data_IF_783886146275
#
_entry.id   IF_783886146275
#
_cell.length_a   1.000
_cell.length_b   1.000
_cell.length_c   1.000
_cell.angle_alpha   90.00
_cell.angle_beta   90.00
_cell.angle_gamma   90.00
#
_symmetry.space_group_name_H-M   'P 1'
#
loop_
_entity.id
_entity.type
_entity.pdbx_description
1 polymer ?
#
# COMPACT_ATOMS: atom_id res chain seq x y z
N UNK A 1 -53.41 51.96 -31.64
CA UNK A 1 -53.21 50.93 -30.80
C UNK A 1 -52.46 49.62 -31.00
N UNK A 2 -50.82 50.12 -32.10
CA UNK A 2 -49.97 49.06 -31.78
C UNK A 2 -48.54 49.82 -31.75
N UNK A 3 -48.28 50.15 -30.36
CA UNK A 3 -46.65 50.34 -30.00
C UNK A 3 -46.59 49.92 -28.81
N UNK A 4 -46.96 48.97 -27.95
CA UNK A 4 -46.98 48.46 -26.40
C UNK A 4 -46.37 47.23 -26.43
N UNK A 5 -45.95 46.63 -27.08
CA UNK A 5 -45.77 44.95 -27.09
C UNK A 5 -44.48 44.39 -27.70
N UNK A 6 -43.85 45.28 -27.53
CA UNK A 6 -42.25 45.39 -28.14
C UNK A 6 -41.20 45.51 -27.04
N UNK A 7 -41.64 45.37 -25.90
CA UNK A 7 -40.50 45.92 -24.70
C UNK A 7 -40.54 45.23 -23.91
N UNK A 8 -41.20 43.74 -23.92
CA UNK A 8 -41.32 42.66 -22.79
C UNK A 8 -40.38 41.53 -23.27
N UNK A 9 -39.87 40.97 -24.25
CA UNK A 9 -39.10 40.15 -25.00
C UNK A 9 -37.74 40.24 -25.13
N UNK A 10 -36.89 41.54 -24.32
CA UNK A 10 -35.46 41.47 -24.65
C UNK A 10 -34.89 41.39 -23.06
N UNK A 11 -35.70 41.38 -22.07
CA UNK A 11 -35.00 41.74 -20.86
C UNK A 11 -35.40 39.90 -19.87
N UNK A 12 -35.98 39.23 -21.14
CA UNK A 12 -35.68 37.86 -20.30
C UNK A 12 -34.93 36.76 -20.95
N UNK A 13 -34.12 37.41 -22.06
CA UNK A 13 -33.16 36.53 -22.50
C UNK A 13 -31.76 36.90 -22.03
N UNK A 14 -31.68 37.98 -21.36
CA UNK A 14 -30.21 39.18 -20.44
C UNK A 14 -30.07 38.14 -19.26
N UNK A 15 -31.39 37.38 -18.40
CA UNK A 15 -31.33 36.74 -17.06
C UNK A 15 -30.65 35.18 -17.68
N UNK A 16 -30.89 34.54 -18.41
CA UNK A 16 -30.31 33.20 -18.59
C UNK A 16 -29.07 33.07 -18.84
N UNK A 17 -28.21 34.09 -18.85
CA UNK A 17 -26.70 34.08 -19.93
C UNK A 17 -25.83 34.15 -18.62
N UNK A 18 -26.06 34.66 -17.17
CA UNK A 18 -25.71 34.39 -15.98
C UNK A 18 -25.56 33.58 -15.05
N UNK A 19 -25.89 32.12 -15.27
CA UNK A 19 -25.58 30.89 -15.03
C UNK A 19 -24.33 29.90 -15.34
N UNK A 20 -23.59 30.31 -16.15
CA UNK A 20 -22.24 30.38 -16.36
C UNK A 20 -21.67 29.76 -14.96
N UNK A 21 -22.06 28.69 -14.30
CA UNK A 21 -21.36 28.18 -12.72
C UNK A 21 -19.63 28.85 -12.70
N UNK A 22 -19.75 29.64 -12.28
CA UNK A 22 -17.84 29.66 -11.73
C UNK A 22 -17.25 28.22 -11.74
N UNK A 23 -16.94 27.13 -12.45
CA UNK A 23 -16.08 26.30 -12.09
C UNK A 23 -15.29 27.02 -10.74
N UNK A 24 -15.76 26.63 -9.28
CA UNK A 24 -14.93 27.09 -8.57
C UNK A 24 -13.11 26.67 -8.63
N UNK A 25 -12.31 27.01 -9.26
CA UNK A 25 -10.85 26.46 -9.28
C UNK A 25 -10.18 26.27 -7.83
N UNK A 26 -10.32 25.28 -7.51
CA UNK A 26 -10.23 25.06 -6.34
C UNK A 26 -8.65 25.29 -5.97
N UNK A 27 -8.49 25.83 -4.96
CA UNK A 27 -6.81 26.50 -4.90
C UNK A 27 -5.77 25.21 -4.77
N UNK A 28 -5.24 25.23 -5.85
CA UNK A 28 -3.79 23.99 -5.24
C UNK A 28 -2.44 24.91 -5.36
N UNK A 29 -1.55 24.36 -3.96
CA UNK A 29 -2.02 23.50 -3.21
C UNK A 29 -2.94 23.65 -2.22
N UNK A 30 -3.89 22.86 -1.25
CA UNK A 30 -4.48 23.46 -0.35
C UNK A 30 -4.05 24.40 0.24
N UNK A 31 -5.22 25.39 0.95
CA UNK A 31 -4.45 26.44 1.91
C UNK A 31 -4.40 25.65 3.31
N UNK A 32 -4.36 24.43 3.51
CA UNK A 32 -4.32 23.58 4.56
C UNK A 32 -2.86 23.01 4.61
N UNK A 33 -2.20 22.87 5.45
CA UNK A 33 -1.00 21.60 5.49
C UNK A 33 -1.89 20.26 4.60
N UNK A 34 -0.90 19.34 3.87
CA UNK A 34 -1.52 17.94 3.09
C UNK A 34 -1.14 16.97 4.28
N UNK A 35 -2.14 16.41 4.96
CA UNK A 35 -2.05 15.33 5.90
C UNK A 35 -1.82 13.86 4.45
N UNK A 36 -0.72 13.07 4.62
CA UNK A 36 -0.26 11.90 4.27
C UNK A 36 -0.28 10.85 5.09
N UNK A 37 -1.56 9.61 5.01
CA UNK A 37 -1.78 8.97 6.42
C UNK A 37 -1.64 7.81 5.43
N UNK A 38 -0.74 7.01 6.38
CA UNK A 38 -0.43 5.68 6.86
C UNK A 38 -0.81 5.17 7.53
N UNK A 39 -1.68 3.57 6.73
CA UNK A 39 -2.10 2.44 7.67
C UNK A 39 -1.29 1.68 9.02
N UNK A 40 0.11 1.91 8.97
CA UNK A 40 0.76 1.15 9.98
C UNK A 40 1.51 2.23 10.69
N UNK A 41 2.24 1.21 11.50
CA UNK A 41 2.79 2.34 12.83
C UNK A 41 4.11 2.95 11.88
N UNK A 42 4.67 3.88 12.49
CA UNK A 42 6.02 3.96 12.32
C UNK A 42 7.11 3.79 12.12
N UNK A 43 8.21 4.02 11.60
CA UNK A 43 9.37 3.17 11.47
C UNK A 43 9.33 2.30 10.72
N UNK A 44 8.17 1.59 10.02
CA UNK A 44 7.95 0.29 8.98
C UNK A 44 7.83 1.08 8.03
N UNK A 45 8.00 -0.14 6.89
CA UNK A 45 7.90 0.07 5.38
C UNK A 45 6.98 1.42 4.72
N UNK A 46 6.01 1.73 5.02
CA UNK A 46 5.25 2.77 4.35
C UNK A 46 5.43 3.63 4.88
N UNK A 47 5.65 3.67 6.40
CA UNK A 47 6.29 5.11 6.87
C UNK A 47 7.51 5.53 6.40
N UNK A 48 8.95 4.72 6.10
CA UNK A 48 9.88 5.38 5.53
C UNK A 48 9.41 5.66 4.01
N UNK A 49 8.98 5.23 3.40
CA UNK A 49 8.60 5.45 1.94
C UNK A 49 7.72 6.74 2.02
N UNK A 50 6.46 6.98 2.67
CA UNK A 50 5.70 7.95 3.21
C UNK A 50 6.48 9.40 3.23
N UNK A 51 7.85 9.26 4.56
CA UNK A 51 8.29 10.55 4.58
C UNK A 51 9.33 10.34 3.29
N UNK A 52 10.32 9.87 2.56
CA UNK A 52 11.14 10.30 2.00
C UNK A 52 10.26 10.92 0.59
N UNK A 53 8.61 10.46 -0.06
CA UNK A 53 8.06 11.25 -0.52
C UNK A 53 7.36 12.46 -0.34
N UNK A 54 6.73 12.64 1.25
CA UNK A 54 6.22 13.81 1.37
C UNK A 54 7.23 15.31 1.76
N UNK A 55 8.34 14.16 2.05
CA UNK A 55 9.66 15.50 1.94
C UNK A 55 9.69 16.39 0.39
N UNK A 56 10.02 15.70 -0.36
CA UNK A 56 10.42 16.20 -1.73
C UNK A 56 8.85 16.92 -2.12
N UNK A 57 7.51 16.03 -2.09
CA UNK A 57 6.24 16.65 -2.25
C UNK A 57 6.40 18.02 -2.00
N UNK A 58 6.19 18.17 -0.49
CA UNK A 58 6.24 19.45 0.13
C UNK A 58 7.23 21.02 -0.41
N UNK A 59 8.75 20.27 -0.62
CA UNK A 59 9.62 21.24 -1.56
C UNK A 59 8.70 21.64 -2.57
N UNK A 60 8.46 20.66 -3.66
CA UNK A 60 7.65 20.98 -4.93
C UNK A 60 6.26 21.77 -5.26
N UNK A 61 5.48 21.89 -3.83
CA UNK A 61 4.06 22.44 -4.03
C UNK A 61 4.43 23.38 -3.22
N UNK A 62 5.48 23.98 -2.22
CA UNK A 62 5.55 24.99 -1.67
C UNK A 62 4.78 24.68 -0.43
N UNK A 63 4.08 23.83 0.16
CA UNK A 63 3.24 23.56 1.45
C UNK A 63 3.79 22.35 2.59
N UNK A 64 3.31 22.55 3.82
CA UNK A 64 3.98 21.46 4.71
C UNK A 64 3.24 19.64 4.10
N UNK A 65 3.63 19.12 3.83
CA UNK A 65 2.94 17.77 3.99
C UNK A 65 3.71 16.99 5.14
N UNK A 66 2.44 16.54 5.80
CA UNK A 66 2.92 15.71 7.08
C UNK A 66 2.31 14.08 7.29
N UNK A 67 3.22 13.71 7.24
CA UNK A 67 2.97 11.61 7.62
C UNK A 67 2.35 11.64 8.81
N UNK A 68 1.04 11.00 8.74
CA UNK A 68 0.42 10.60 10.18
C UNK A 68 -0.21 8.86 9.91
N UNK A 69 0.27 8.59 10.91
CA UNK A 69 0.48 6.98 11.27
C UNK A 69 -1.22 6.82 12.02
N UNK A 70 -2.22 5.85 11.46
CA UNK A 70 -2.78 5.24 11.55
C UNK A 70 -3.19 3.85 11.92
N UNK A 71 -2.23 2.90 12.81
CA UNK A 71 -2.40 1.76 12.32
C UNK A 71 -3.47 1.12 12.96
N UNK A 72 -3.47 -0.17 12.31
CA UNK A 72 -4.73 -0.89 12.88
C UNK A 72 -5.67 -1.51 11.58
N UNK A 73 -6.13 -3.09 12.39
CA UNK A 73 -6.79 -3.97 11.41
C UNK A 73 -6.10 -3.96 9.80
N UNK A 74 -4.47 -4.31 9.78
CA UNK A 74 -3.45 -4.31 8.78
C UNK A 74 -3.87 -3.10 7.81
N UNK A 75 -3.85 -2.01 8.14
CA UNK A 75 -4.29 -0.85 7.96
C UNK A 75 -5.60 -0.51 7.10
N UNK A 76 -6.91 -1.28 7.28
CA UNK A 76 -8.39 -0.67 7.06
C UNK A 76 -8.53 0.30 7.80
N UNK A 77 -8.39 0.69 9.13
CA UNK A 77 -8.60 2.09 9.97
C UNK A 77 -8.51 3.20 9.07
N UNK A 78 -7.01 3.41 8.39
CA UNK A 78 -7.14 4.55 8.13
C UNK A 78 -7.59 4.34 6.58
N UNK A 79 -7.79 3.43 5.78
CA UNK A 79 -8.79 2.98 4.48
C UNK A 79 -9.85 4.03 4.92
N UNK A 80 -10.33 3.55 5.54
CA UNK A 80 -11.56 3.62 6.22
C UNK A 80 -12.11 5.42 6.35
N UNK A 81 -10.82 5.41 7.61
CA UNK A 81 -10.81 7.06 7.62
C UNK A 81 -10.73 8.26 6.35
N UNK A 82 -10.04 7.24 5.11
CA UNK A 82 -9.97 8.62 4.21
C UNK A 82 -10.96 8.38 3.41
N UNK A 83 -11.65 7.16 3.14
CA UNK A 83 -13.08 7.22 2.27
C UNK A 83 -14.01 7.87 3.14
N UNK A 84 -14.43 7.91 3.96
CA UNK A 84 -15.14 8.75 5.08
C UNK A 84 -14.99 10.20 5.21
N UNK A 85 -13.64 10.68 4.58
CA UNK A 85 -12.97 11.89 5.08
C UNK A 85 -12.89 12.80 4.23
N UNK A 86 -12.37 14.13 4.66
CA UNK A 86 -12.10 15.00 3.84
C UNK A 86 -11.82 15.25 2.28
N UNK A 87 -12.49 15.77 1.39
CA UNK A 87 -12.53 15.43 -0.24
C UNK A 87 -12.05 16.91 -0.32
N UNK A 88 -11.52 17.61 0.06
CA UNK A 88 -10.91 19.25 -0.41
C UNK A 88 -9.54 19.31 -0.86
N UNK A 89 -8.79 17.59 -0.82
CA UNK A 89 -7.95 17.21 -1.46
C UNK A 89 -6.70 17.89 -0.49
N UNK A 90 -6.59 18.23 0.67
CA UNK A 90 -5.95 17.96 1.88
C UNK A 90 -5.34 17.24 2.57
N UNK A 91 -6.10 15.61 2.37
CA UNK A 91 -5.98 14.43 2.40
C UNK A 91 -5.20 13.48 1.56
N UNK A 92 -4.02 13.00 2.27
CA UNK A 92 -3.65 11.69 0.86
C UNK A 92 -3.70 10.56 1.95
N UNK A 93 -3.73 8.95 1.13
CA UNK A 93 -3.82 7.70 1.37
C UNK A 93 -2.57 7.47 0.69
N UNK A 94 -1.25 7.42 2.08
CA UNK A 94 0.04 6.39 0.96
C UNK A 94 -0.38 4.64 1.46
N UNK A 95 -1.76 4.30 0.22
CA UNK A 95 -2.51 2.85 0.55
C UNK A 95 -1.66 1.53 0.51
N UNK A 96 -2.19 0.80 0.92
CA UNK A 96 -1.92 -0.56 0.73
C UNK A 96 -2.22 -1.77 -0.07
N UNK A 97 -1.50 -2.11 -0.39
CA UNK A 97 -2.51 -4.10 -1.46
C UNK A 97 -3.57 -4.87 -0.41
N UNK A 98 -2.85 -4.97 1.19
CA UNK A 98 -3.50 -5.35 1.96
C UNK A 98 -5.04 -4.52 1.90
N UNK A 99 -5.69 -3.26 2.45
CA UNK A 99 -7.13 -2.99 2.25
C UNK A 99 -7.03 -2.51 0.74
N UNK A 100 -6.19 -2.26 0.01
CA UNK A 100 -7.14 -2.25 -1.02
C UNK A 100 -7.77 -3.02 -2.37
N UNK A 101 -6.93 -4.44 -2.19
CA UNK A 101 -6.97 -5.78 -3.11
C UNK A 101 -7.52 -7.01 -1.98
N UNK A 102 -6.68 -7.23 -1.01
CA UNK A 102 -7.15 -8.40 -0.40
C UNK A 102 -8.12 -8.32 0.75
N UNK A 103 -8.02 -7.59 1.84
CA UNK A 103 -8.70 -7.76 2.89
C UNK A 103 -10.85 -7.74 2.71
N UNK A 104 -11.24 -6.91 1.35
CA UNK A 104 -12.16 -7.06 1.29
C UNK A 104 -12.90 -8.47 1.02
N UNK A 105 -12.03 -9.40 0.65
CA UNK A 105 -12.49 -10.66 0.39
C UNK A 105 -12.79 -12.11 1.39
N UNK A 106 -12.44 -11.56 2.57
CA UNK A 106 -12.38 -12.63 3.88
C UNK A 106 -12.27 -11.56 5.46
N UNK A 107 -12.60 -10.08 5.22
CA UNK A 107 -13.23 -9.25 6.38
C UNK A 107 -13.99 -8.60 5.92
N UNK A 108 -14.63 -8.16 6.77
CA UNK A 108 -15.82 -7.08 7.24
C UNK A 108 -14.72 -5.99 7.49
N UNK A 109 -15.24 -4.63 6.34
CA UNK A 109 -14.15 -3.52 6.21
C UNK A 109 -15.39 -2.48 5.82
N UNK A 110 -15.24 -1.60 5.93
CA UNK A 110 -16.16 0.10 6.19
C UNK A 110 -16.26 0.75 5.19
N UNK A 111 -15.26 0.15 4.34
CA UNK A 111 -15.23 1.25 2.81
C UNK A 111 -15.80 0.24 1.81
N UNK A 112 -15.93 0.61 0.12
CA UNK A 112 -15.50 0.08 -0.85
C UNK A 112 -14.66 0.48 -1.75
N UNK A 113 -12.97 -0.38 -1.51
CA UNK A 113 -12.00 -0.07 -1.77
C UNK A 113 -11.62 0.77 -3.36
N UNK A 114 -12.88 0.18 -4.51
CA UNK A 114 -12.85 0.70 -5.90
C UNK A 114 -14.25 1.30 -5.94
N UNK A 115 -15.33 2.04 -5.08
CA UNK A 115 -15.94 2.82 -5.10
C UNK A 115 -15.57 4.51 -4.19
N UNK A 116 -15.42 3.64 -3.03
CA UNK A 116 -14.97 5.11 -1.92
C UNK A 116 -13.80 5.81 -2.18
N UNK A 117 -12.74 4.66 -2.30
CA UNK A 117 -11.15 5.58 -2.86
C UNK A 117 -10.98 5.77 -4.18
N UNK A 118 -10.66 7.09 -4.84
CA UNK A 118 -9.78 7.56 -6.00
C UNK A 118 -8.19 6.98 -6.23
N UNK A 119 -8.25 6.75 -7.45
CA UNK A 119 -6.84 6.24 -7.69
C UNK A 119 -6.13 7.52 -7.96
N UNK A 120 -4.47 7.97 -7.56
CA UNK A 120 -3.87 9.29 -7.86
C UNK A 120 -2.60 8.55 -8.84
N UNK A 121 -1.74 7.61 -7.91
CA UNK A 121 -0.31 7.51 -8.67
C UNK A 121 0.16 5.60 -7.98
N UNK A 122 0.71 4.93 -8.82
CA UNK A 122 1.49 4.12 -8.36
C UNK A 122 2.11 4.39 -7.48
N UNK A 123 2.91 4.43 -6.23
CA UNK A 123 4.24 4.94 -5.21
C UNK A 123 5.56 4.13 -5.61
N UNK A 124 5.42 2.76 -4.92
CA UNK A 124 6.45 1.81 -5.04
C UNK A 124 5.91 0.36 -5.06
N UNK A 125 6.43 -0.47 -5.72
CA UNK A 125 6.50 -1.91 -5.67
C UNK A 125 7.90 -2.40 -4.56
N UNK A 126 7.46 -3.72 -4.58
CA UNK A 126 8.97 -4.77 -3.99
C UNK A 126 8.38 -6.04 -3.38
N UNK A 127 8.85 -6.88 -3.54
CA UNK A 127 9.18 -8.54 -2.70
C UNK A 127 9.07 -8.48 -0.93
N UNK A 128 8.29 -9.14 -0.31
CA UNK A 128 8.43 -9.02 1.04
C UNK A 128 9.92 -10.13 0.75
N UNK A 129 10.42 -10.53 2.38
CA UNK A 129 11.39 -11.31 2.46
C UNK A 129 11.36 -11.77 3.36
N UNK A 130 11.05 -13.10 3.59
CA UNK A 130 10.86 -14.35 4.31
C UNK A 130 12.20 -14.68 5.24
N UNK A 131 12.55 -13.69 6.78
CA UNK A 131 13.33 -14.06 7.36
C UNK A 131 12.81 -14.70 8.53
N UNK A 132 14.04 -15.22 9.20
CA UNK A 132 14.55 -15.72 10.68
C UNK A 132 15.04 -15.15 11.33
N UNK A 133 15.39 -15.41 12.44
CA UNK A 133 16.30 -14.79 13.53
C UNK A 133 17.40 -15.59 13.06
N UNK A 134 18.66 -15.33 12.79
CA UNK A 134 20.15 -16.56 13.05
C UNK A 134 20.32 -17.03 14.38
N UNK A 135 19.72 -16.50 15.17
CA UNK A 135 19.39 -17.75 16.72
C UNK A 135 18.06 -19.35 15.93
N UNK A 136 18.09 -18.79 14.89
CA UNK A 136 17.37 -20.20 15.11
C UNK A 136 17.52 -21.26 14.16
N UNK A 137 18.81 -21.18 13.76
CA UNK A 137 19.60 -22.10 12.84
C UNK A 137 19.20 -22.41 11.83
N UNK A 138 17.85 -21.59 11.12
CA UNK A 138 17.38 -22.20 9.67
C UNK A 138 17.80 -21.34 9.08
N UNK A 139 18.58 -21.72 7.70
CA UNK A 139 19.67 -20.96 6.75
C UNK A 139 19.12 -20.77 5.27
N UNK A 140 18.10 -21.41 5.22
CA UNK A 140 17.20 -22.21 3.69
C UNK A 140 15.67 -22.00 3.92
N UNK A 141 14.62 -21.54 2.57
CA UNK A 141 13.60 -22.53 2.22
C UNK A 141 13.38 -23.80 2.63
N UNK A 142 13.85 -24.58 2.13
CA UNK A 142 13.57 -25.67 2.42
C UNK A 142 14.07 -26.21 3.75
N UNK A 143 15.32 -25.82 5.03
CA UNK A 143 15.06 -26.21 5.85
C UNK A 143 13.72 -25.94 6.59
N UNK A 144 13.31 -24.89 6.15
CA UNK A 144 12.19 -23.74 6.77
C UNK A 144 10.89 -24.44 6.98
N UNK A 145 10.79 -25.00 5.47
CA UNK A 145 9.32 -26.23 5.13
C UNK A 145 9.88 -27.59 5.81
N UNK A 146 11.09 -27.98 5.89
CA UNK A 146 11.03 -29.51 6.06
C UNK A 146 10.44 -29.08 7.84
N UNK A 147 11.11 -28.44 8.55
CA UNK A 147 10.87 -27.65 9.93
C UNK A 147 9.57 -27.99 10.08
N UNK A 148 8.36 -26.96 9.42
CA UNK A 148 7.22 -27.19 9.72
C UNK A 148 6.49 -28.02 9.49
N UNK A 149 6.97 -29.33 8.09
CA UNK A 149 6.54 -30.14 8.05
C UNK A 149 6.40 -30.96 9.55
N UNK A 150 7.40 -30.82 9.85
CA UNK A 150 7.94 -31.79 11.26
C UNK A 150 6.81 -31.96 12.20
N UNK A 151 7.20 -30.51 12.28
CA UNK A 151 6.27 -29.79 14.03
C UNK A 151 5.01 -29.30 13.23
N UNK A 152 4.23 -29.54 12.94
CA UNK A 152 2.69 -28.20 12.36
C UNK A 152 2.46 -28.15 13.30
N UNK A 153 1.98 -26.66 13.46
CA UNK A 153 1.73 -25.73 14.48
C UNK A 153 2.82 -25.17 15.51
N UNK A 154 4.09 -25.24 15.18
CA UNK A 154 4.99 -24.85 16.13
C UNK A 154 6.00 -23.80 15.81
N UNK A 155 5.52 -23.80 14.35
CA UNK A 155 6.27 -22.57 13.49
C UNK A 155 5.55 -21.42 13.78
N UNK A 156 6.06 -19.95 13.82
CA UNK A 156 5.13 -19.09 13.25
C UNK A 156 5.49 -18.19 12.40
N UNK A 157 4.60 -16.43 11.91
CA UNK A 157 5.03 -15.97 11.29
C UNK A 157 4.25 -14.55 11.91
N UNK A 158 5.30 -13.47 12.15
CA UNK A 158 4.33 -12.02 12.16
C UNK A 158 4.07 -12.01 10.88
N UNK A 159 2.91 -10.74 10.74
CA UNK A 159 2.73 -9.84 10.01
C UNK A 159 2.08 -8.60 10.36
N UNK A 160 2.02 -7.88 9.44
CA UNK A 160 1.82 -6.45 9.52
C UNK A 160 -0.01 -6.30 9.61
N UNK A 161 -0.65 -7.60 10.06
CA UNK A 161 -1.91 -7.30 10.93
C UNK A 161 -2.57 -8.37 9.46
N UNK A 162 -3.79 -8.65 10.78
CA UNK A 162 -4.93 -9.32 9.03
C UNK A 162 -4.94 -8.72 7.70
N UNK A 163 -5.30 -9.70 7.09
CA UNK A 163 -5.54 -9.57 5.56
C UNK A 163 -3.78 -8.07 4.72
N UNK A 164 -3.17 -8.10 5.38
CA UNK A 164 -1.88 -7.86 4.67
C UNK A 164 -1.27 -8.50 3.84
N UNK A 165 -0.13 -7.52 3.18
CA UNK A 165 0.61 -8.81 1.99
C UNK A 165 1.08 -9.62 3.05
N UNK A 166 1.97 -9.44 3.93
CA UNK A 166 3.14 -10.61 4.89
C UNK A 166 2.12 -11.44 5.45
N UNK A 167 0.57 -11.19 5.67
CA UNK A 167 -0.14 -12.49 6.42
C UNK A 167 -0.18 -13.01 4.96
N UNK A 168 -0.89 -12.30 3.67
CA UNK A 168 -1.22 -13.66 3.05
C UNK A 168 -0.16 -14.22 2.12
N UNK A 169 1.18 -13.54 2.12
CA UNK A 169 2.55 -14.68 1.94
C UNK A 169 2.72 -15.66 2.39
N UNK A 170 2.38 -15.37 4.09
CA UNK A 170 2.37 -16.70 5.28
C UNK A 170 1.30 -18.11 4.38
N UNK A 171 0.05 -17.76 4.50
CA UNK A 171 -1.25 -18.48 4.26
C UNK A 171 -0.91 -19.14 2.80
N UNK A 172 -0.22 -18.29 1.61
CA UNK A 172 0.18 -18.43 0.48
C UNK A 172 1.21 -19.61 0.88
N UNK A 173 2.04 -19.64 1.43
CA UNK A 173 3.13 -20.47 1.11
C UNK A 173 2.55 -21.82 2.20
N UNK A 174 1.65 -21.54 3.28
CA UNK A 174 1.36 -22.71 4.05
C UNK A 174 0.63 -23.49 3.33
N UNK A 175 -0.40 -22.93 2.30
CA UNK A 175 -1.14 -24.03 1.33
C UNK A 175 -0.20 -24.38 -0.22
N UNK A 176 0.90 -23.72 -0.25
CA UNK A 176 1.36 -24.48 -1.41
C UNK A 176 2.70 -25.41 -1.06
N UNK A 177 3.10 -25.08 0.32
CA UNK A 177 4.02 -25.92 0.46
C UNK A 177 3.62 -26.81 1.64
N UNK A 178 2.20 -27.25 1.94
CA UNK A 178 1.79 -27.83 2.93
C UNK A 178 2.06 -27.77 4.16
N UNK A 179 2.56 -26.67 4.65
CA UNK A 179 2.50 -26.96 6.05
C UNK A 179 1.86 -26.10 7.17
N UNK A 180 1.61 -26.38 8.26
CA UNK A 180 0.98 -25.29 8.94
C UNK A 180 1.90 -24.60 10.00
N UNK A 181 1.99 -23.48 10.13
CA UNK A 181 2.99 -22.40 10.63
C UNK A 181 1.68 -20.83 11.00
N UNK A 182 1.62 -20.71 12.48
CA UNK A 182 0.41 -19.67 13.32
C UNK A 182 1.11 -18.38 12.96
N UNK A 183 -0.01 -17.43 12.35
CA UNK A 183 0.06 -16.39 12.41
C UNK A 183 -0.50 -15.49 13.66
N UNK A 184 0.58 -14.46 13.62
CA UNK A 184 1.02 -13.34 14.56
C UNK A 184 1.23 -11.99 14.07
N UNK A 185 -0.57 -11.74 14.39
CA UNK A 185 -0.67 -10.53 13.62
C UNK A 185 0.10 -8.95 14.32
N UNK A 186 0.72 -7.91 13.88
CA UNK A 186 0.95 -6.79 14.20
C UNK A 186 0.37 -5.81 13.83
N UNK A 187 0.63 -4.54 14.51
CA UNK A 187 0.30 -2.80 13.81
C UNK A 187 1.16 -2.54 12.97
N UNK A 188 1.86 -3.14 12.42
CA UNK A 188 3.37 -2.80 11.42
C UNK A 188 4.49 -3.73 11.45
N UNK A 189 5.01 -3.12 10.61
CA UNK A 189 6.62 -3.85 10.43
C UNK A 189 7.66 -3.67 11.81
N UNK A 190 7.39 -2.65 12.02
CA UNK A 190 8.83 -2.25 12.92
C UNK A 190 8.26 -2.55 14.54
N UNK A 191 6.82 -2.79 15.39
CA UNK A 191 6.57 -3.80 16.28
C UNK A 191 6.73 -5.47 16.00
N UNK A 192 6.28 -6.13 14.84
CA UNK A 192 6.63 -7.08 14.12
C UNK A 192 8.15 -7.59 14.53
N UNK A 193 8.94 -6.55 13.61
CA UNK A 193 10.72 -7.26 13.55
C UNK A 193 11.59 -7.18 15.15
N UNK A 194 10.93 -6.43 15.94
CA UNK A 194 10.97 -6.19 17.33
C UNK A 194 11.09 -7.44 18.52
N UNK A 195 9.82 -7.72 17.75
CA UNK A 195 9.67 -9.57 18.67
C UNK A 195 10.52 -10.78 17.76
N UNK A 196 10.47 -10.53 16.68
CA UNK A 196 11.18 -11.24 15.36
C UNK A 196 12.74 -11.13 15.76
N UNK A 197 13.11 -10.38 16.05
CA UNK A 197 14.61 -10.06 16.46
C UNK A 197 15.26 -10.66 17.94
N UNK A 198 13.88 -10.63 19.00
CA UNK A 198 13.58 -10.79 20.38
C UNK A 198 13.59 -12.18 20.63
N UNK A 199 13.60 -12.94 19.12
CA UNK A 199 13.20 -14.42 19.54
C UNK A 199 11.83 -15.39 20.16
N UNK A 200 11.25 -14.09 19.93
CA UNK A 200 9.65 -14.42 20.23
C UNK A 200 8.49 -14.67 19.17
N UNK A 201 9.29 -14.95 17.87
CA UNK A 201 8.18 -15.26 17.03
C UNK A 201 9.48 -16.07 15.70
N UNK A 202 9.18 -16.85 14.89
CA UNK A 202 9.80 -17.63 14.61
C UNK A 202 10.92 -16.93 12.83
N UNK A 203 9.33 -16.39 12.28
CA UNK A 203 9.43 -15.69 10.80
C UNK A 203 8.60 -14.70 10.98
N UNK A 204 9.37 -13.91 9.24
CA UNK A 204 8.45 -12.34 9.11
C UNK A 204 8.70 -12.37 7.62
N UNK A 205 7.82 -12.07 7.54
CA UNK A 205 7.19 -11.86 5.68
C UNK A 205 7.43 -10.06 5.49
N UNK A 206 8.95 -10.12 5.94
CA UNK A 206 9.08 -8.40 6.19
C UNK A 206 9.50 -7.58 5.00
N UNK A 207 8.90 -6.73 4.69
CA UNK A 207 9.18 -5.46 3.79
C UNK A 207 10.72 -5.01 3.51
N UNK A 208 11.51 -5.09 2.23
CA UNK A 208 13.10 -4.19 2.68
C UNK A 208 13.68 -3.64 3.49
N UNK A 209 12.73 -2.73 3.95
CA UNK A 209 13.13 -1.58 4.33
C UNK A 209 13.62 -1.69 6.10
N UNK A 210 12.72 -2.28 6.27
CA UNK A 210 12.65 -2.86 7.89
C UNK A 210 13.57 -4.55 8.23
N UNK A 211 14.05 -4.97 6.87
CA UNK A 211 14.45 -6.56 6.93
C UNK A 211 16.15 -5.91 7.05
N UNK A 212 16.48 -5.26 5.49
CA UNK A 212 17.47 -4.92 5.02
C UNK A 212 18.89 -4.88 5.99
N UNK A 213 18.40 -4.28 7.16
CA UNK A 213 19.84 -3.68 7.98
C UNK A 213 20.04 -4.42 8.78
N UNK A 214 18.84 -5.76 8.86
CA UNK A 214 19.09 -6.72 10.21
C UNK A 214 19.69 -7.70 8.94
N UNK A 215 19.62 -8.26 8.59
CA UNK A 215 19.87 -8.98 7.25
C UNK A 215 21.85 -8.88 6.88
N UNK A 216 22.11 -7.49 6.51
CA UNK A 216 23.20 -6.98 6.80
C UNK A 216 24.55 -7.27 7.52
N UNK A 217 23.59 -6.86 8.73
CA UNK A 217 24.30 -7.05 10.60
C UNK A 217 24.21 -8.52 10.68
N UNK A 218 23.82 -9.62 9.93
CA UNK A 218 23.72 -10.94 10.41
C UNK A 218 22.37 -11.29 11.34
N UNK A 219 21.75 -10.34 11.95
CA UNK A 219 20.85 -11.09 13.03
C UNK A 219 19.49 -11.55 11.91
N UNK A 220 19.14 -11.40 10.77
CA UNK A 220 18.42 -12.55 10.51
C UNK A 220 18.89 -12.74 9.29
N UNK A 221 18.43 -13.76 8.71
CA UNK A 221 18.62 -15.06 7.58
C UNK A 221 17.51 -14.84 6.86
N UNK A 222 17.87 -13.90 5.30
CA UNK A 222 16.83 -14.36 4.32
C UNK A 222 17.14 -15.67 3.62
N UNK A 223 15.50 -16.09 3.67
CA UNK A 223 15.00 -17.09 3.31
C UNK A 223 14.76 -17.74 1.90
N UNK A 224 13.97 -16.92 1.65
CA UNK A 224 13.13 -16.03 0.11
C UNK A 224 12.85 -14.98 0.14
N UNK A 225 12.41 -14.50 -1.26
CA UNK A 225 11.42 -13.33 -1.66
C UNK A 225 10.26 -14.23 -1.97
N UNK A 226 9.56 -12.61 -2.10
CA UNK A 226 7.90 -12.78 -2.30
C UNK A 226 7.79 -13.01 -4.19
N UNK A 227 8.66 -12.17 -4.56
CA UNK A 227 8.46 -11.88 -6.27
C UNK A 227 8.47 -13.12 -6.86
N UNK A 228 7.77 -12.88 -8.21
CA UNK A 228 9.10 -13.97 -9.15
C UNK A 228 10.71 -13.86 -9.45
N UNK A 229 10.93 -12.77 -9.53
CA UNK A 229 12.14 -13.00 -9.52
C UNK A 229 13.56 -12.37 -8.57
N UNK A 230 14.50 -12.34 -8.49
CA UNK A 230 14.93 -12.43 -7.18
C UNK A 230 15.40 -10.39 -7.72
N UNK A 231 15.29 -9.62 -6.17
CA UNK A 231 15.35 -8.39 -6.32
C UNK A 231 17.33 -8.24 -6.73
N UNK A 232 17.58 -7.08 -7.07
CA UNK A 232 18.93 -6.59 -7.38
C UNK A 232 20.10 -6.45 -6.08
N UNK A 233 18.65 -6.07 -5.17
CA UNK A 233 19.68 -5.52 -3.60
C UNK A 233 19.89 -7.21 -2.59
N UNK A 234 19.51 -8.12 -3.44
CA UNK A 234 18.95 -9.45 -2.47
C UNK A 234 19.44 -10.37 -3.91
N UNK A 235 20.58 -10.51 -4.44
CA UNK A 235 20.49 -11.50 -5.62
C UNK A 235 20.86 -12.59 -5.75
N UNK A 236 21.41 -13.08 -3.97
CA UNK A 236 21.83 -14.66 -4.02
C UNK A 236 20.60 -15.26 -2.94
N UNK A 237 19.95 -14.35 -2.56
CA UNK A 237 18.37 -14.90 -2.35
C UNK A 237 17.41 -15.25 -2.90
N UNK A 238 16.63 -16.75 -3.02
CA UNK A 238 15.91 -17.29 -3.76
C UNK A 238 14.57 -16.54 -3.54
N UNK A 239 13.93 -16.55 -4.96
CA UNK A 239 12.53 -16.94 -4.58
C UNK A 239 11.88 -17.89 -4.21
N UNK A 240 9.89 -17.42 -3.57
CA UNK A 240 9.68 -19.16 -3.16
C UNK A 240 9.17 -19.08 -4.66
N UNK A 241 8.94 -18.83 -5.80
CA UNK A 241 8.61 -19.26 -7.00
C UNK A 241 10.01 -20.37 -7.45
N UNK A 242 10.85 -20.49 -7.59
CA UNK A 242 12.12 -21.41 -7.68
C UNK A 242 12.02 -22.54 -6.77
N UNK A 243 10.67 -22.63 -5.70
CA UNK A 243 10.85 -23.92 -5.22
C UNK A 243 9.37 -24.21 -4.96
N UNK A 244 8.27 -23.47 -5.63
CA UNK A 244 7.00 -23.43 -5.53
C UNK A 244 6.72 -22.68 -6.66
N UNK A 245 6.37 -23.05 -8.06
CA UNK A 245 5.69 -22.70 -9.20
C UNK A 245 4.71 -22.36 -9.05
N UNK A 246 4.31 -20.69 -9.42
CA UNK A 246 2.94 -19.81 -8.97
C UNK A 246 2.77 -18.93 -7.81
N UNK A 247 3.69 -19.21 -7.22
CA UNK A 247 3.48 -18.27 -6.05
C UNK A 247 3.83 -17.03 -6.28
N UNK A 248 3.62 -16.04 -6.07
CA UNK A 248 3.20 -14.49 -6.35
C UNK A 248 2.55 -13.72 -5.32
N UNK A 249 3.41 -13.36 -4.32
CA UNK A 249 2.60 -12.23 -3.13
C UNK A 249 3.90 -10.95 -2.98
N UNK A 250 3.65 -10.31 -4.44
CA UNK A 250 5.15 -9.05 -4.51
C UNK A 250 3.72 -7.61 -3.37
N UNK A 251 4.58 -7.29 -2.85
CA UNK A 251 3.79 -6.15 -2.46
C UNK A 251 4.14 -4.85 -3.06
N UNK A 252 2.86 -3.65 -2.40
CA UNK A 252 3.13 -2.65 -3.09
C UNK A 252 2.32 -1.49 -2.19
N UNK A 253 2.80 -0.38 -2.64
CA UNK A 253 1.96 0.77 -1.89
C UNK A 253 1.74 2.26 -3.31
N UNK A 254 0.04 2.72 -3.07
CA UNK A 254 -0.01 3.76 -3.84
C UNK A 254 -0.87 4.99 -3.46
N UNK A 255 -0.63 5.77 -4.07
CA UNK A 255 -1.53 7.57 -3.54
C UNK A 255 -2.86 7.38 -4.22
N UNK A 256 -3.75 7.04 -3.41
CA UNK A 256 -5.03 7.18 -3.06
C UNK A 256 -6.22 8.50 -2.29
N UNK A 257 -6.97 8.68 -2.46
CA UNK A 257 -7.69 9.89 -1.49
C UNK A 257 -9.26 9.40 -1.58
N UNK A 258 -10.51 9.89 -1.20
CA UNK A 258 -11.84 10.23 -1.22
C UNK A 258 -12.18 10.36 -2.60
N UNK A 259 -12.90 8.96 -2.37
CA UNK A 259 -13.81 8.90 -4.64
C UNK A 259 -14.72 10.47 -4.69
N UNK A 260 -15.26 11.06 -3.16
CA UNK A 260 -15.83 12.65 -3.39
C UNK A 260 -14.98 13.81 -3.55
N UNK A 261 -13.60 13.32 -4.03
CA UNK A 261 -12.11 13.95 -4.03
C UNK A 261 -12.12 14.72 -5.59
N UNK A 262 -12.83 16.13 -5.94
CA UNK A 262 -13.14 16.60 -7.24
C UNK A 262 -11.31 16.53 -8.04
N UNK A 263 -12.19 15.81 -9.60
CA UNK A 263 -11.40 15.30 -10.25
C UNK A 263 -9.98 16.43 -10.67
N UNK A 264 -10.17 17.53 -10.81
CA UNK A 264 -9.32 18.47 -11.10
C UNK A 264 -8.18 18.49 -10.16
N UNK A 265 -8.32 18.45 -9.04
CA UNK A 265 -7.43 18.00 -7.68
C UNK A 265 -6.66 16.51 -7.89
N UNK A 266 -7.59 15.57 -8.13
CA UNK A 266 -6.94 14.11 -8.13
C UNK A 266 -5.91 14.02 -9.69
N UNK A 267 -6.15 14.77 -10.60
CA UNK A 267 -5.25 15.33 -11.89
C UNK A 267 -4.05 15.75 -11.52
N UNK A 268 -4.50 16.94 -10.20
CA UNK A 268 -3.47 18.07 -10.08
C UNK A 268 -2.02 16.91 -9.03
N UNK A 269 -2.79 16.30 -7.85
CA UNK A 269 -2.05 15.27 -7.08
C UNK A 269 -1.69 14.08 -7.88
N UNK A 270 -2.05 13.27 -8.92
CA UNK A 270 -1.19 12.84 -9.95
C UNK A 270 0.16 13.40 -10.29
N UNK A 271 -0.36 14.76 -11.10
CA UNK A 271 1.04 15.11 -11.56
C UNK A 271 2.08 15.75 -11.25
N UNK A 272 1.76 16.37 -9.77
CA UNK A 272 2.55 16.23 -8.50
C UNK A 272 3.61 14.99 -8.03
N UNK A 273 2.82 14.04 -7.89
CA UNK A 273 3.39 12.89 -7.22
C UNK A 273 4.04 11.91 -8.23
N UNK A 274 3.83 11.57 -9.60
CA UNK A 274 4.28 11.34 -10.60
C UNK A 274 5.97 12.42 -10.66
N UNK A 275 5.99 13.35 -10.78
CA UNK A 275 6.99 14.79 -10.67
C UNK A 275 8.14 13.96 -9.74
N UNK A 276 7.53 13.88 -8.38
CA UNK A 276 8.22 13.67 -7.11
C UNK A 276 8.94 12.21 -7.50
N UNK A 277 8.54 11.18 -7.82
CA UNK A 277 8.62 9.92 -8.07
C UNK A 277 9.64 9.35 -8.92
N UNK A 278 9.66 10.48 -10.03
CA UNK A 278 10.53 10.57 -11.14
C UNK A 278 11.86 11.23 -10.55
N UNK A 279 12.33 12.22 -9.71
CA UNK A 279 13.30 12.66 -9.78
C UNK A 279 14.51 11.36 -8.90
N UNK A 280 15.82 11.77 -9.39
CA UNK A 280 16.39 10.66 -9.32
C UNK A 280 16.97 10.55 -7.40
N UNK A 281 16.70 11.85 -6.46
CA UNK A 281 16.98 11.24 -5.02
C UNK A 281 15.86 11.03 -4.12
N UNK A 282 14.52 10.63 -4.96
CA UNK A 282 13.41 10.14 -4.63
C UNK A 282 13.76 8.60 -5.38
N UNK A 283 14.13 8.38 -6.28
CA UNK A 283 14.18 6.87 -6.75
C UNK A 283 14.84 6.28 -5.79
N UNK A 284 16.32 6.59 -5.75
CA UNK A 284 17.57 6.14 -5.21
C UNK A 284 17.29 5.69 -4.11
N UNK A 285 16.96 6.95 -3.14
CA UNK A 285 16.64 6.83 -1.88
C UNK A 285 15.29 5.76 -1.69
N UNK A 286 14.30 5.50 -2.46
CA UNK A 286 13.20 4.61 -2.61
C UNK A 286 14.15 2.96 -2.55
N UNK A 287 15.24 3.07 -3.66
CA UNK A 287 15.92 1.81 -3.99
C UNK A 287 16.20 1.30 -2.83
N UNK A 288 17.65 2.47 -2.57
CA UNK A 288 18.28 1.69 -1.14
C UNK A 288 17.74 1.29 0.01
N UNK A 289 16.63 1.51 0.04
CA UNK A 289 15.24 0.92 0.95
C UNK A 289 14.84 -0.66 -0.06
N UNK A 290 15.48 -0.90 -0.81
CA UNK A 290 14.43 -1.98 -1.66
C UNK A 290 13.31 -1.85 -1.92
N UNK A 291 12.57 -0.55 -2.28
CA UNK A 291 11.94 -0.34 -3.00
C UNK A 291 11.31 0.23 -4.26
N UNK A 292 11.02 -0.17 -5.19
CA UNK A 292 10.82 0.62 -6.49
C UNK A 292 9.99 1.48 -6.81
N UNK A 293 10.19 2.65 -7.01
CA UNK A 293 9.37 4.05 -7.28
C UNK A 293 8.57 3.32 -9.04
N UNK A 294 7.36 2.99 -8.86
CA UNK A 294 6.46 3.21 -10.24
C UNK A 294 5.35 4.02 -10.68
N UNK A 295 5.61 4.88 -10.39
CA UNK A 295 4.23 6.23 -10.49
C UNK A 295 3.72 5.85 -12.40
N UNK A 296 2.57 5.69 -12.36
CA UNK A 296 2.02 5.80 -13.58
C UNK A 296 0.72 6.94 -13.39
N UNK A 297 -0.04 7.18 -14.43
CA UNK A 297 -1.30 7.61 -14.48
C UNK A 297 -2.71 7.30 -13.95
N UNK A 298 -3.31 7.90 -13.26
CA UNK A 298 -4.96 7.91 -12.54
C UNK A 298 -5.49 6.39 -13.40
N UNK A 299 -5.78 6.09 -14.30
CA UNK A 299 -6.55 5.35 -14.68
C UNK A 299 -5.43 3.70 -15.03
N UNK A 300 -3.99 3.66 -14.93
CA UNK A 300 -3.61 2.86 -15.13
C UNK A 300 -3.28 2.27 -13.64
N UNK A 301 -3.55 2.98 -12.48
CA UNK A 301 -3.62 2.59 -10.78
C UNK A 301 -4.85 2.12 -11.20
N UNK A 302 -5.95 2.64 -11.24
CA UNK A 302 -7.21 2.29 -10.99
C UNK A 302 -7.43 0.65 -11.83
N UNK A 303 -7.36 0.51 -12.99
CA UNK A 303 -6.69 -0.93 -13.54
C UNK A 303 -6.14 -1.78 -12.72
N UNK A 304 -4.77 -1.45 -12.30
CA UNK A 304 -4.17 -2.28 -11.36
C UNK A 304 -4.84 -2.73 -10.43
N UNK A 305 -5.25 -2.10 -9.12
CA UNK A 305 -6.05 -2.58 -8.62
C UNK A 305 -7.43 -3.12 -8.68
N UNK A 306 -8.28 -3.16 -9.35
CA UNK A 306 -9.26 -3.98 -9.76
C UNK A 306 -8.84 -5.18 -10.41
N UNK A 307 -7.58 -5.40 -10.94
CA UNK A 307 -6.66 -6.64 -11.53
C UNK A 307 -6.39 -7.56 -10.26
N UNK A 308 -5.60 -6.69 -9.53
CA UNK A 308 -5.20 -7.47 -8.42
C UNK A 308 -6.11 -7.65 -7.01
N UNK A 309 -7.29 -6.77 -7.28
CA UNK A 309 -8.68 -7.40 -6.08
C UNK A 309 -9.35 -8.74 -6.62
N UNK A 310 -9.56 -8.66 -8.27
CA UNK A 310 -10.22 -9.84 -8.48
C UNK A 310 -9.05 -10.95 -8.47
N UNK A 311 -7.82 -10.78 -9.05
CA UNK A 311 -6.45 -11.90 -8.14
C UNK A 311 -6.94 -12.88 -7.19
N UNK A 312 -7.16 -11.81 -6.20
CA UNK A 312 -6.66 -11.81 -4.66
C UNK A 312 -7.94 -12.66 -4.15
N UNK A 313 -9.15 -11.79 -4.80
CA UNK A 313 -10.31 -12.55 -4.42
C UNK A 313 -10.57 -13.95 -4.69
N UNK A 314 -9.98 -14.35 -6.32
CA UNK A 314 -9.71 -15.97 -6.60
C UNK A 314 -8.85 -16.51 -5.69
N UNK A 315 -7.97 -16.00 -5.26
CA UNK A 315 -6.84 -16.91 -4.83
C UNK A 315 -7.07 -17.55 -3.66
N UNK A 316 -7.95 -16.35 -2.49
CA UNK A 316 -8.41 -16.76 -1.45
C UNK A 316 -9.62 -17.61 -0.96
N UNK A 317 -10.74 -17.58 -2.62
CA UNK A 317 -11.92 -18.28 -2.17
C UNK A 317 -11.19 -19.98 -2.88
N UNK A 318 -10.13 -19.44 -3.93
CA UNK A 318 -10.18 -21.18 -4.54
C UNK A 318 -9.17 -21.93 -3.60
N UNK A 319 -8.01 -21.37 -2.70
CA UNK A 319 -7.61 -21.93 -1.26
C UNK A 319 -8.09 -22.02 0.00
N UNK A 320 -9.40 -21.34 0.17
CA UNK A 320 -9.81 -21.31 1.33
C UNK A 320 -9.27 -20.49 2.27
N UNK A 321 -9.02 -18.98 2.28
CA UNK A 321 -7.78 -18.74 3.09
C UNK A 321 -8.64 -17.78 4.42
N UNK A 322 -8.42 -18.19 5.26
CA UNK A 322 -9.09 -17.57 6.11
C UNK A 322 -8.22 -16.53 7.22
N UNK A 323 -9.00 -15.19 7.28
CA UNK A 323 -8.72 -14.04 8.43
C UNK A 323 -8.86 -14.85 9.70
N UNK A 324 -8.33 -15.86 10.13
CA UNK A 324 -8.11 -16.09 11.32
C UNK A 324 -8.07 -15.56 12.67
#
# INVERSE_FOLDING_TARGET
MHQRRLIAGGALAALLSLAVGAAQTQDFPPKKPVVMVVGFAAGGSADIAARIIAKKLGENIGQSVVVENKPGAGGNLAHTQVANGPSDGSVLLFGSIGPLAIAPHFMKIGYDPLKDLAPITMGVNFPNVLVVPAATGIKTLGEYVAKARREPGKLDFASTGPGSASHLAGELLNDVAKIDTLHVPYKGGAPALQDVLGNRVTSFYAAPPTALPHIESGKLIPLATTGLTRPAYLPNVPTVAESFPGFNATNWYAFVASAKTPKPLLDRWNTELVKVLNTPEVRDNLLKHGQTAAPGTREELGQFIGAEHAKWGRIIRERKITAD
#
